data_IF_889953545976
#
_entry.id   IF_889953545976
#
_cell.length_a   1.000
_cell.length_b   1.000
_cell.length_c   1.000
_cell.angle_alpha   90.00
_cell.angle_beta   90.00
_cell.angle_gamma   90.00
#
_symmetry.space_group_name_H-M   'P 1'
#
loop_
_entity.id
_entity.type
_entity.pdbx_description
1 polymer ?
#
# COMPACT_ATOMS: atom_id res chain seq x y z
N UNK A 1 -15.88 29.53 -29.60
CA UNK A 1 -16.64 29.18 -28.13
C UNK A 1 -15.44 28.37 -27.81
N UNK A 2 -14.87 28.94 -26.68
CA UNK A 2 -14.17 27.74 -25.87
C UNK A 2 -14.20 28.90 -24.63
N UNK A 3 -14.16 27.79 -23.73
CA UNK A 3 -14.53 28.73 -21.95
C UNK A 3 -13.97 28.04 -21.32
N UNK A 4 -13.57 28.33 -20.23
CA UNK A 4 -13.08 27.86 -18.89
C UNK A 4 -11.56 27.40 -18.42
N UNK A 5 -11.14 28.03 -17.79
CA UNK A 5 -9.69 27.91 -16.61
C UNK A 5 -10.40 27.37 -15.06
N UNK A 6 -9.73 26.16 -14.91
CA UNK A 6 -9.81 26.01 -13.68
C UNK A 6 -7.89 25.42 -13.01
N UNK A 7 -7.47 26.39 -12.74
CA UNK A 7 -7.03 26.44 -11.28
C UNK A 7 -6.42 25.39 -10.50
N UNK A 8 -4.93 25.80 -10.16
CA UNK A 8 -3.88 24.99 -9.46
C UNK A 8 -3.95 24.22 -8.12
N UNK A 9 -2.53 23.53 -7.65
CA UNK A 9 -2.28 23.31 -6.60
C UNK A 9 -0.44 23.77 -6.99
N UNK A 10 -0.34 24.86 -6.05
CA UNK A 10 0.36 24.55 -5.59
C UNK A 10 1.83 23.93 -4.93
N UNK A 11 2.39 22.96 -4.43
CA UNK A 11 3.21 22.35 -3.47
C UNK A 11 4.64 22.60 -3.88
N UNK A 12 5.79 23.41 -3.84
CA UNK A 12 6.73 23.71 -3.92
C UNK A 12 7.47 23.97 -2.11
N UNK A 13 8.00 22.36 -1.82
CA UNK A 13 8.19 22.27 -0.18
C UNK A 13 9.46 22.10 -0.84
N UNK A 14 10.46 22.80 -0.76
CA UNK A 14 12.53 22.65 -1.37
C UNK A 14 12.42 22.84 -0.21
N UNK A 15 13.10 21.84 0.76
CA UNK A 15 13.43 21.67 2.06
C UNK A 15 14.60 20.62 2.03
N UNK A 16 16.07 21.78 2.02
CA UNK A 16 17.43 21.19 1.40
C UNK A 16 18.59 20.84 2.69
N UNK A 17 17.90 19.55 3.05
CA UNK A 17 18.87 18.79 4.66
C UNK A 17 20.05 17.96 3.71
N UNK A 18 21.31 18.66 3.93
CA UNK A 18 22.35 17.93 3.40
C UNK A 18 22.35 16.61 3.73
N UNK A 19 21.58 15.64 3.40
CA UNK A 19 22.16 14.15 3.37
C UNK A 19 20.93 13.49 3.00
N UNK A 20 21.05 12.68 1.70
CA UNK A 20 20.18 12.14 1.04
C UNK A 20 18.47 12.70 0.72
N UNK A 21 18.78 13.34 -0.55
CA UNK A 21 17.95 14.23 -0.80
C UNK A 21 16.36 13.13 -1.53
N UNK A 22 15.56 12.85 -0.57
CA UNK A 22 14.66 12.17 -0.77
C UNK A 22 13.48 12.83 -0.87
N UNK A 23 12.77 13.22 -2.73
CA UNK A 23 12.05 14.15 -3.32
C UNK A 23 10.52 12.92 -3.03
N UNK A 24 9.80 13.99 -2.03
CA UNK A 24 8.13 12.89 -1.97
C UNK A 24 6.69 13.49 -2.33
N UNK A 25 6.31 13.40 -3.61
CA UNK A 25 4.91 14.25 -4.19
C UNK A 25 3.97 13.29 -3.80
N UNK A 26 2.86 13.73 -3.39
CA UNK A 26 2.02 12.68 -2.65
C UNK A 26 0.34 13.41 -3.18
N UNK A 27 -0.62 13.32 -3.79
CA UNK A 27 -1.54 13.26 -4.11
C UNK A 27 -2.68 12.25 -3.56
N UNK A 28 -3.50 12.55 -2.64
CA UNK A 28 -4.75 12.07 -2.20
C UNK A 28 -6.31 12.57 -2.98
N UNK A 29 -6.79 11.68 -3.56
CA UNK A 29 -8.27 12.07 -4.13
C UNK A 29 -9.39 11.96 -2.98
N UNK A 30 -9.71 12.77 -2.37
CA UNK A 30 -10.84 13.10 -1.19
C UNK A 30 -11.93 11.63 -1.60
N UNK A 31 -12.50 10.89 -0.64
CA UNK A 31 -13.32 10.01 -0.67
C UNK A 31 -14.65 11.04 -0.64
N UNK A 32 -15.13 10.43 -1.94
CA UNK A 32 -16.62 10.86 -2.71
C UNK A 32 -17.52 9.30 -2.38
N UNK A 33 -18.78 9.52 -1.45
CA UNK A 33 -19.28 8.65 -1.05
C UNK A 33 -19.99 8.35 -2.68
N UNK A 34 -20.58 7.32 -3.24
CA UNK A 34 -21.40 6.51 -3.95
C UNK A 34 -22.35 5.91 -3.67
N UNK A 35 -23.87 6.47 -3.32
CA UNK A 35 -24.66 5.78 -2.64
C UNK A 35 -25.51 4.67 -4.17
N UNK A 36 -25.51 3.42 -3.56
CA UNK A 36 -25.69 2.81 -4.39
C UNK A 36 -27.07 1.42 -4.28
N UNK A 37 -28.27 2.20 -3.86
CA UNK A 37 -29.58 1.31 -3.46
C UNK A 37 -29.43 1.31 -1.41
N UNK A 38 -29.07 0.06 -1.46
CA UNK A 38 -29.21 -0.03 0.37
C UNK A 38 -27.40 0.40 0.26
N UNK A 39 -26.54 0.38 -0.56
CA UNK A 39 -25.45 -0.10 -0.08
C UNK A 39 -24.68 1.53 -0.58
N UNK A 40 -23.52 2.09 -0.09
CA UNK A 40 -22.21 3.35 -0.14
C UNK A 40 -21.12 2.92 -0.34
N UNK A 41 -20.80 3.33 -1.86
CA UNK A 41 -19.14 3.05 -1.94
C UNK A 41 -18.57 4.39 -1.97
N UNK A 42 -17.56 3.72 -1.17
CA UNK A 42 -16.68 4.97 -0.86
C UNK A 42 -14.74 4.76 -1.54
N UNK A 43 -14.88 4.93 -2.35
CA UNK A 43 -13.28 4.72 -3.16
C UNK A 43 -12.86 5.72 -2.69
N UNK A 44 -11.16 5.22 -2.40
CA UNK A 44 -10.48 6.79 -2.22
C UNK A 44 -9.19 6.18 -2.60
N UNK A 45 -8.33 6.86 -3.00
CA UNK A 45 -7.17 6.68 -4.08
C UNK A 45 -5.87 7.70 -3.73
N UNK A 46 -4.95 7.38 -2.95
CA UNK A 46 -3.64 7.57 -2.56
C UNK A 46 -2.73 7.31 -3.40
N UNK A 47 -2.05 8.39 -3.99
CA UNK A 47 -0.85 8.12 -4.86
C UNK A 47 0.46 8.64 -4.35
N UNK A 48 1.53 8.10 -4.37
CA UNK A 48 2.44 8.91 -3.67
C UNK A 48 3.78 8.31 -4.94
N UNK A 49 4.60 9.47 -5.43
CA UNK A 49 5.99 9.57 -5.96
C UNK A 49 6.87 9.67 -5.16
N UNK A 50 7.98 8.76 -5.50
CA UNK A 50 9.27 8.86 -4.34
C UNK A 50 10.28 9.23 -5.06
N UNK A 51 11.27 9.85 -5.23
CA UNK A 51 12.50 9.89 -5.93
C UNK A 51 13.56 9.82 -4.59
N UNK A 52 14.41 8.66 -4.85
CA UNK A 52 15.42 8.73 -3.83
C UNK A 52 16.62 8.46 -4.35
N UNK A 53 17.53 9.23 -3.81
CA UNK A 53 19.21 9.17 -4.43
C UNK A 53 19.95 8.37 -3.61
N UNK A 54 19.19 7.15 -2.74
CA UNK A 54 20.24 5.99 -2.33
C UNK A 54 19.24 5.32 -1.87
N UNK A 55 18.64 4.37 -2.63
CA UNK A 55 17.44 3.56 -2.17
C UNK A 55 18.00 2.51 -1.13
N UNK A 56 19.45 2.26 -1.40
CA UNK A 56 20.35 0.99 -0.59
C UNK A 56 20.93 1.76 0.31
N UNK A 57 20.64 3.25 0.85
CA UNK A 57 21.60 3.68 1.88
C UNK A 57 23.28 3.31 2.20
N UNK A 58 23.92 3.33 1.09
CA UNK A 58 24.82 2.69 0.73
C UNK A 58 25.97 4.09 1.10
N UNK A 59 27.27 4.17 1.59
CA UNK A 59 28.04 5.07 1.78
C UNK A 59 28.98 5.38 0.77
N UNK A 60 29.36 4.92 -0.68
CA UNK A 60 29.57 4.77 -1.69
C UNK A 60 29.29 3.98 -3.11
N UNK A 61 28.77 4.90 -4.19
CA UNK A 61 28.28 4.05 -5.60
C UNK A 61 26.60 4.08 -4.82
N UNK A 62 25.96 5.06 -4.73
CA UNK A 62 24.62 5.63 -4.65
C UNK A 62 24.13 5.35 -6.07
N UNK A 63 22.79 4.46 -5.96
CA UNK A 63 21.92 4.02 -6.47
C UNK A 63 20.19 5.21 -6.21
N UNK A 64 20.21 5.97 -7.38
CA UNK A 64 19.27 6.64 -7.11
C UNK A 64 17.89 5.70 -8.02
N UNK A 65 17.03 5.77 -7.66
CA UNK A 65 15.86 5.61 -7.83
C UNK A 65 14.53 5.95 -7.68
N UNK A 66 13.55 5.98 -8.94
CA UNK A 66 12.01 6.77 -8.74
C UNK A 66 11.03 5.77 -8.51
N UNK A 67 10.55 5.89 -7.35
CA UNK A 67 9.33 5.10 -7.11
C UNK A 67 7.86 5.68 -7.31
N UNK A 68 6.97 4.41 -7.66
CA UNK A 68 4.96 5.18 -8.21
C UNK A 68 4.63 3.78 -6.96
N UNK A 69 4.30 4.62 -5.82
CA UNK A 69 3.46 4.04 -5.09
C UNK A 69 2.26 4.35 -5.33
N UNK A 70 1.17 3.54 -5.37
CA UNK A 70 -0.39 3.52 -5.52
C UNK A 70 -1.33 2.62 -4.49
N UNK A 71 -2.10 3.37 -3.67
CA UNK A 71 -2.85 2.50 -2.50
C UNK A 71 -4.39 3.20 -2.70
N UNK A 72 -5.15 2.64 -3.56
CA UNK A 72 -6.24 2.47 -3.48
C UNK A 72 -7.52 1.67 -2.85
N UNK A 73 -7.89 2.37 -2.14
CA UNK A 73 -9.49 1.41 -1.18
C UNK A 73 -10.49 1.87 -1.78
N UNK A 74 -11.20 0.93 -1.43
CA UNK A 74 -12.70 0.69 -1.71
C UNK A 74 -13.39 -0.05 -0.40
N UNK A 75 -14.34 0.97 0.22
CA UNK A 75 -15.60 0.57 1.31
C UNK A 75 -16.80 0.74 0.85
N UNK A 76 -17.23 -0.50 0.98
CA UNK A 76 -18.46 -1.33 0.51
C UNK A 76 -19.59 -0.93 2.25
N UNK A 77 -20.25 -0.18 2.27
CA UNK A 77 -21.03 -0.22 3.73
C UNK A 77 -22.49 -0.26 3.30
N UNK A 78 -23.07 -0.91 3.85
CA UNK A 78 -24.41 -1.00 3.98
C UNK A 78 -25.05 -0.75 5.44
N UNK A 79 -26.32 -0.48 5.66
CA UNK A 79 -27.02 -0.22 6.64
C UNK A 79 -28.50 -0.10 6.67
N UNK A 80 -28.86 -1.16 7.65
CA UNK A 80 -30.58 -1.45 7.61
C UNK A 80 -30.78 -1.40 9.18
N UNK A 81 -31.07 -0.07 9.34
CA UNK A 81 -31.53 0.22 10.85
C UNK A 81 -29.81 -0.28 11.72
N UNK A 82 -29.87 -0.78 12.83
CA UNK A 82 -28.69 -1.09 13.70
C UNK A 82 -27.98 -2.26 13.06
N UNK A 83 -28.02 -2.78 12.16
CA UNK A 83 -27.57 -4.20 11.21
C UNK A 83 -26.49 -2.97 10.20
N UNK A 84 -25.31 -3.15 10.46
CA UNK A 84 -24.16 -2.62 9.66
C UNK A 84 -23.37 -3.70 9.23
N UNK A 85 -23.02 -3.89 7.89
CA UNK A 85 -22.14 -4.34 6.70
C UNK A 85 -21.57 -3.64 6.29
N UNK A 86 -19.89 -4.12 6.39
CA UNK A 86 -18.88 -3.78 5.87
C UNK A 86 -17.92 -4.43 4.84
N UNK A 87 -17.70 -4.73 3.46
CA UNK A 87 -16.58 -4.72 3.00
C UNK A 87 -15.26 -3.48 2.84
N UNK A 88 -14.44 -3.84 2.88
CA UNK A 88 -13.18 -2.75 2.62
C UNK A 88 -12.09 -3.92 1.98
N UNK A 89 -11.41 -3.01 0.97
CA UNK A 89 -10.90 -3.69 -0.01
C UNK A 89 -9.61 -3.07 0.15
N UNK A 90 -8.45 -3.07 0.30
CA UNK A 90 -7.32 -2.08 -0.19
C UNK A 90 -6.02 -2.88 -0.78
N UNK A 91 -5.18 -2.49 -2.01
CA UNK A 91 -4.29 -2.54 -2.55
C UNK A 91 -3.26 -1.75 -2.42
N UNK A 92 -2.44 -2.23 -2.15
CA UNK A 92 -0.56 -1.57 -1.69
C UNK A 92 0.22 -2.09 -2.82
N UNK A 93 0.61 -0.85 -4.18
CA UNK A 93 1.00 -1.39 -5.44
C UNK A 93 2.71 -0.53 -5.13
N UNK A 94 3.79 -0.77 -5.00
CA UNK A 94 4.90 0.17 -5.73
C UNK A 94 5.68 -0.65 -7.06
N UNK A 95 5.79 0.39 -7.49
CA UNK A 95 6.70 0.07 -8.44
C UNK A 95 8.01 1.02 -8.96
N UNK A 96 9.12 0.35 -8.64
CA UNK A 96 10.27 0.95 -9.06
C UNK A 96 11.27 0.91 -10.47
N UNK A 97 11.83 2.32 -10.81
CA UNK A 97 12.07 2.09 -12.10
C UNK A 97 13.54 1.20 -12.28
N UNK A 98 14.25 2.14 -11.59
CA UNK A 98 15.69 1.52 -11.34
C UNK A 98 15.79 0.06 -10.93
N UNK A 99 15.05 -0.78 -10.15
CA UNK A 99 15.07 -2.37 -10.13
C UNK A 99 13.74 -2.59 -9.82
N UNK A 100 12.78 -3.36 -10.51
CA UNK A 100 11.83 -3.49 -10.86
C UNK A 100 11.37 -5.26 -10.20
N UNK A 101 12.66 -5.62 -9.37
CA UNK A 101 12.59 -6.83 -8.44
C UNK A 101 12.32 -6.36 -6.96
N UNK A 102 12.46 -5.63 -6.87
CA UNK A 102 11.66 -4.64 -5.53
C UNK A 102 10.18 -4.35 -5.98
N UNK A 103 9.62 -4.23 -6.95
CA UNK A 103 8.40 -4.04 -7.16
C UNK A 103 7.49 -4.82 -6.37
N UNK A 104 6.22 -4.56 -5.57
CA UNK A 104 5.18 -5.41 -4.75
C UNK A 104 4.35 -4.96 -4.77
N UNK A 105 3.04 -6.03 -4.49
CA UNK A 105 1.26 -5.50 -5.00
C UNK A 105 0.92 -6.58 -3.92
N UNK A 106 0.78 -5.69 -2.75
CA UNK A 106 -0.30 -5.71 -1.67
C UNK A 106 -1.80 -6.26 -1.44
N UNK A 107 -2.53 -6.82 -1.35
CA UNK A 107 -3.73 -7.04 -1.58
C UNK A 107 -4.47 -7.37 0.12
N UNK A 108 -5.39 -6.17 0.46
CA UNK A 108 -6.08 -6.59 1.68
C UNK A 108 -7.90 -6.83 1.41
N UNK A 109 -8.22 -7.78 2.41
CA UNK A 109 -10.13 -7.52 1.69
C UNK A 109 -10.15 -7.90 3.29
N UNK A 110 -11.50 -7.20 3.62
CA UNK A 110 -11.97 -7.30 5.16
C UNK A 110 -13.72 -7.28 4.95
N UNK A 111 -14.19 -8.41 5.72
CA UNK A 111 -15.77 -8.18 5.69
C UNK A 111 -15.37 -8.47 7.13
N UNK A 112 -16.42 -7.36 7.57
CA UNK A 112 -17.41 -7.38 9.01
C UNK A 112 -18.81 -6.95 8.85
N UNK A 113 -19.49 -7.66 10.12
CA UNK A 113 -21.08 -7.14 10.16
C UNK A 113 -21.03 -7.23 11.68
N UNK A 114 -22.17 -6.05 11.89
CA UNK A 114 -22.44 -5.94 13.55
C UNK A 114 -24.05 -6.15 12.92
N UNK A 115 -24.37 -6.90 14.11
CA UNK A 115 -25.78 -7.45 13.90
C UNK A 115 -26.76 -6.95 15.08
N UNK A 116 -27.84 -6.37 15.09
CA UNK A 116 -28.56 -6.64 16.09
C UNK A 116 -30.20 -6.27 15.50
N UNK A 117 -30.21 -8.11 15.75
CA UNK A 117 -31.72 -8.45 15.11
C UNK A 117 -32.85 -7.97 16.05
N UNK A 118 -32.59 -7.78 17.63
CA UNK A 118 -33.65 -7.95 18.65
C UNK A 118 -32.63 -6.65 19.33
N UNK A 119 -33.50 -5.95 20.38
CA UNK A 119 -32.70 -5.38 21.67
C UNK A 119 -31.70 -6.26 22.60
N UNK A 120 -31.80 -6.99 22.96
CA UNK A 120 -31.20 -8.11 23.19
C UNK A 120 -30.11 -9.09 22.49
N UNK A 121 -30.04 -9.01 21.35
CA UNK A 121 -28.90 -9.87 21.07
C UNK A 121 -28.17 -8.82 19.74
N UNK A 122 -27.15 -8.92 19.91
CA UNK A 122 -25.75 -8.12 19.07
C UNK A 122 -25.07 -9.69 18.96
N UNK A 123 -24.81 -9.44 17.83
CA UNK A 123 -23.54 -10.28 17.08
C UNK A 123 -22.49 -9.30 16.09
N UNK A 124 -21.26 -9.42 16.53
CA UNK A 124 -19.97 -8.95 15.65
C UNK A 124 -19.35 -10.45 14.86
N UNK A 125 -19.73 -10.24 13.99
CA UNK A 125 -18.66 -10.87 13.03
C UNK A 125 -17.57 -10.97 12.03
N UNK A 126 -16.53 -10.76 11.85
CA UNK A 126 -15.41 -10.38 10.71
C UNK A 126 -14.40 -11.39 10.11
N UNK A 127 -14.14 -11.59 8.85
CA UNK A 127 -13.41 -12.14 8.20
C UNK A 127 -12.24 -11.06 7.35
N UNK A 128 -10.95 -11.57 7.73
CA UNK A 128 -10.15 -10.73 7.14
C UNK A 128 -9.08 -11.84 6.32
N UNK A 129 -8.79 -11.61 5.08
CA UNK A 129 -7.70 -11.84 4.13
C UNK A 129 -6.49 -10.85 3.69
N UNK A 130 -5.21 -11.54 3.83
CA UNK A 130 -4.46 -10.55 3.31
C UNK A 130 -3.26 -11.08 2.69
N UNK A 131 -2.79 -10.29 1.47
CA UNK A 131 -2.06 -10.97 0.49
C UNK A 131 -1.01 -10.03 0.79
N UNK A 132 0.25 -10.16 1.65
CA UNK A 132 1.17 -8.95 2.03
C UNK A 132 2.91 -9.45 1.73
N UNK A 133 3.54 -8.45 1.43
CA UNK A 133 5.31 -8.76 1.43
C UNK A 133 5.61 -8.40 2.74
N UNK A 134 7.34 -8.57 3.02
CA UNK A 134 8.49 -8.33 3.79
C UNK A 134 9.04 -7.64 2.83
N UNK A 135 9.66 -6.50 3.07
CA UNK A 135 10.74 -6.09 2.20
C UNK A 135 11.95 -7.06 2.80
N UNK A 136 12.81 -6.65 1.58
CA UNK A 136 14.36 -7.40 1.82
C UNK A 136 15.19 -6.89 2.89
N UNK A 137 15.31 -8.33 3.57
CA UNK A 137 16.06 -7.60 4.47
C UNK A 137 15.12 -7.54 6.27
N UNK A 138 13.92 -8.13 5.95
CA UNK A 138 12.75 -7.49 6.97
C UNK A 138 12.06 -8.99 7.08
N UNK A 139 11.11 -9.02 8.24
CA UNK A 139 10.82 -10.90 8.17
C UNK A 139 11.61 -11.76 8.01
N UNK A 140 11.08 -12.68 6.92
CA UNK A 140 11.84 -13.73 6.74
C UNK A 140 13.46 -13.76 6.42
N UNK A 141 13.95 -12.64 6.10
CA UNK A 141 15.05 -12.50 5.47
C UNK A 141 15.85 -11.58 6.56
N UNK A 142 15.26 -11.16 8.08
CA UNK A 142 16.03 -10.43 9.10
C UNK A 142 16.97 -11.32 9.45
N UNK A 143 18.28 -10.38 9.81
CA UNK A 143 19.44 -11.22 10.26
C UNK A 143 20.65 -11.57 8.85
N UNK A 144 20.20 -11.54 7.59
CA UNK A 144 21.10 -11.72 6.66
C UNK A 144 21.85 -10.32 6.26
N UNK A 145 23.11 -10.64 6.14
CA UNK A 145 24.01 -9.19 5.72
C UNK A 145 23.79 -8.63 4.17
N UNK A 146 23.60 -7.75 3.61
CA UNK A 146 23.23 -7.09 2.72
C UNK A 146 23.57 -7.92 1.62
N UNK A 147 25.38 -8.33 1.71
CA UNK A 147 26.22 -8.99 0.67
C UNK A 147 25.67 -10.45 0.00
N UNK A 148 24.81 -10.97 1.36
CA UNK A 148 24.05 -12.17 1.01
C UNK A 148 22.75 -11.99 0.59
N UNK A 149 22.00 -10.92 0.96
CA UNK A 149 20.66 -10.35 0.23
C UNK A 149 20.62 -10.40 -1.36
N UNK A 150 22.00 -10.14 -2.06
CA UNK A 150 22.32 -9.11 -2.85
C UNK A 150 23.39 -10.29 -3.80
N UNK A 151 23.76 -11.18 -3.09
CA UNK A 151 24.95 -11.77 -3.97
C UNK A 151 24.82 -12.15 -5.54
N UNK A 152 24.91 -11.40 -6.45
CA UNK A 152 25.20 -11.18 -7.83
C UNK A 152 26.44 -11.55 -8.12
N UNK A 153 26.34 -13.25 -8.27
CA UNK A 153 27.59 -14.04 -8.01
C UNK A 153 28.60 -13.59 -9.90
N UNK A 154 27.94 -13.16 -10.93
CA UNK A 154 27.74 -13.21 -12.24
C UNK A 154 28.51 -11.76 -12.74
N UNK A 155 28.13 -10.63 -11.66
CA UNK A 155 27.77 -9.31 -12.04
C UNK A 155 27.31 -8.98 -13.26
N UNK A 156 26.22 -9.47 -13.70
CA UNK A 156 25.47 -9.24 -14.90
C UNK A 156 24.26 -7.99 -14.12
N UNK A 157 24.55 -8.38 -12.78
CA UNK A 157 22.70 -7.16 -12.83
C UNK A 157 21.81 -7.89 -12.19
N UNK A 158 22.05 -9.68 -12.07
CA UNK A 158 20.92 -9.97 -11.72
C UNK A 158 21.27 -11.17 -10.08
N UNK A 159 20.69 -10.85 -9.65
CA UNK A 159 21.08 -11.96 -7.89
C UNK A 159 20.45 -13.31 -7.93
N UNK A 160 21.80 -13.96 -8.32
CA UNK A 160 21.85 -15.28 -8.75
C UNK A 160 22.11 -16.62 -7.47
N UNK A 161 22.20 -15.42 -6.17
CA UNK A 161 22.58 -16.13 -4.71
C UNK A 161 22.41 -15.44 -3.70
N UNK A 162 21.25 -14.23 -3.86
CA UNK A 162 20.24 -13.83 -2.84
C UNK A 162 19.09 -14.15 -2.55
N UNK A 163 18.70 -14.17 -1.16
CA UNK A 163 17.23 -14.49 -1.36
C UNK A 163 16.51 -13.16 -1.93
N UNK A 164 15.45 -14.07 -3.14
CA UNK A 164 15.19 -12.95 -4.28
C UNK A 164 14.63 -12.00 -4.27
N UNK A 165 13.28 -12.17 -4.75
CA UNK A 165 12.13 -11.15 -4.81
C UNK A 165 11.33 -10.80 -3.06
N UNK A 166 11.12 -10.10 -2.81
CA UNK A 166 10.18 -9.64 -1.90
C UNK A 166 9.52 -10.81 -1.38
N UNK A 167 9.50 -11.42 -0.33
CA UNK A 167 8.59 -12.65 0.49
C UNK A 167 7.30 -12.13 0.41
N UNK A 168 6.50 -12.93 0.25
CA UNK A 168 5.26 -12.62 0.04
C UNK A 168 4.30 -13.96 1.08
N UNK A 169 2.82 -13.59 1.68
CA UNK A 169 2.33 -14.12 2.48
C UNK A 169 1.36 -14.29 2.31
N UNK A 170 0.46 -15.52 3.03
CA UNK A 170 -1.09 -14.79 2.88
C UNK A 170 -1.55 -15.01 4.70
N UNK A 171 -2.43 -14.43 4.95
CA UNK A 171 -2.89 -14.13 6.52
C UNK A 171 -4.59 -14.32 5.94
N UNK A 172 -4.79 -14.94 6.88
CA UNK A 172 -6.85 -15.09 7.24
C UNK A 172 -6.66 -14.81 8.52
N UNK A 173 -8.28 -13.82 8.48
CA UNK A 173 -7.86 -13.99 10.56
C UNK A 173 -9.41 -14.08 10.36
N UNK A 174 -10.23 -14.89 11.17
CA UNK A 174 -11.73 -15.18 11.81
C UNK A 174 -11.98 -14.34 13.00
N UNK A 175 -13.10 -13.38 13.39
CA UNK A 175 -12.91 -12.53 14.26
C UNK A 175 -14.84 -13.17 14.48
N UNK A 176 -14.99 -13.04 16.12
CA UNK A 176 -16.71 -13.19 16.28
C UNK A 176 -16.17 -12.90 18.20
N UNK A 177 -17.54 -12.38 18.28
CA UNK A 177 -17.83 -11.60 19.43
C UNK A 177 -19.78 -11.39 19.56
N UNK A 178 -19.64 -11.52 20.85
CA UNK A 178 -21.50 -11.70 21.13
C UNK A 178 -21.76 -10.51 21.79
#
# INVERSE_FOLDING_TARGET
MERKNILGLSLIGLTAVIGTQTAVAQTALQPQAIPYGSFVLIPTLNTRTVFDDNIYSLSSNEVSSFSQVINPTLNFVAQDRLNVYKLTYNLNAAGYANDSNDSYNDHTVDVSAHLEPTNRLRFDTGLAYAMLHDDRGTGASSGFSLGQIRNDANGDGVFDGGIGEVDKYDLTTLRGGV
#
